data_IF_066241389114
#
_entry.id   IF_066241389114
#
_cell.length_a   1.000
_cell.length_b   1.000
_cell.length_c   1.000
_cell.angle_alpha   90.00
_cell.angle_beta   90.00
_cell.angle_gamma   90.00
#
_symmetry.space_group_name_H-M   'P 1'
#
loop_
_entity.id
_entity.type
_entity.pdbx_description
1 polymer ?
#
# COMPACT_ATOMS: atom_id res chain seq x y z
N UNK A 1 2.91 -1.90 4.77
CA UNK A 1 2.69 -0.80 5.68
C UNK A 1 3.96 0.18 6.89
N UNK A 2 4.67 -1.20 7.31
CA UNK A 2 5.69 -0.79 8.52
C UNK A 2 6.72 0.05 8.37
N UNK A 3 7.05 -0.20 6.85
CA UNK A 3 7.98 0.48 6.50
C UNK A 3 8.35 1.79 5.71
N UNK A 4 6.99 2.23 5.01
CA UNK A 4 6.58 3.60 4.21
C UNK A 4 6.50 3.93 5.75
N UNK A 5 5.80 4.17 6.76
CA UNK A 5 6.01 5.01 7.92
C UNK A 5 7.01 5.14 8.84
N UNK A 6 8.18 4.26 9.34
CA UNK A 6 9.37 4.47 9.32
C UNK A 6 10.04 5.44 8.29
N UNK A 7 9.82 5.43 7.27
CA UNK A 7 10.54 6.22 6.15
C UNK A 7 10.48 7.35 6.57
N UNK A 8 8.63 8.09 6.36
CA UNK A 8 8.37 8.85 6.56
C UNK A 8 8.42 9.70 7.78
N UNK A 9 8.76 8.80 8.98
CA UNK A 9 9.15 9.35 10.58
C UNK A 9 10.51 10.09 10.06
N UNK A 10 11.55 9.22 9.91
CA UNK A 10 12.81 9.51 9.36
C UNK A 10 12.99 11.08 9.02
N UNK A 11 12.27 11.03 7.47
CA UNK A 11 12.23 12.39 6.92
C UNK A 11 12.33 13.51 7.64
N UNK A 12 10.73 13.40 8.77
CA UNK A 12 10.60 14.39 9.68
C UNK A 12 11.52 14.68 10.77
N UNK A 13 12.09 13.52 11.23
CA UNK A 13 13.33 13.55 11.98
C UNK A 13 14.45 14.49 11.61
N UNK A 14 14.72 14.00 10.40
CA UNK A 14 15.52 14.79 9.83
C UNK A 14 15.96 16.06 9.09
N UNK A 15 14.13 16.33 9.37
CA UNK A 15 14.15 18.13 8.77
C UNK A 15 15.25 19.30 9.70
N UNK A 16 15.42 19.02 11.17
CA UNK A 16 15.85 19.82 12.05
C UNK A 16 17.20 19.53 12.34
N UNK A 17 17.58 18.11 12.20
CA UNK A 17 18.93 17.11 12.74
C UNK A 17 19.76 16.78 11.56
N UNK A 18 19.57 17.56 10.30
CA UNK A 18 20.35 17.07 9.36
C UNK A 18 19.84 15.49 8.57
N UNK A 19 20.44 15.23 7.28
CA UNK A 19 20.57 14.52 6.26
C UNK A 19 19.29 13.99 5.72
N UNK A 20 17.95 15.10 5.70
CA UNK A 20 16.48 15.24 5.14
C UNK A 20 16.68 14.41 3.65
N UNK A 21 17.91 15.32 3.08
CA UNK A 21 18.55 14.88 1.49
C UNK A 21 18.51 13.24 1.33
N UNK A 22 18.87 12.75 2.33
CA UNK A 22 19.08 10.77 2.25
C UNK A 22 17.80 10.82 2.70
N UNK A 23 17.37 11.11 3.76
CA UNK A 23 16.09 10.40 4.06
C UNK A 23 15.09 10.53 3.05
N UNK A 24 14.58 11.58 1.84
CA UNK A 24 13.59 11.86 1.17
C UNK A 24 14.09 10.88 0.36
N UNK A 25 15.23 10.66 -0.49
CA UNK A 25 15.98 9.38 -1.46
C UNK A 25 15.89 8.25 -1.25
N UNK A 26 15.90 7.62 0.36
CA UNK A 26 15.34 6.11 0.53
C UNK A 26 13.99 6.12 0.73
N UNK A 27 13.19 7.08 1.14
CA UNK A 27 11.45 7.21 0.83
C UNK A 27 11.20 7.12 -0.24
N UNK A 28 11.39 7.67 -1.49
CA UNK A 28 11.49 7.85 -2.75
C UNK A 28 11.72 6.42 -3.35
N UNK A 29 13.09 5.89 -3.38
CA UNK A 29 13.43 4.68 -3.70
C UNK A 29 12.21 3.79 -2.97
N UNK A 30 11.20 3.30 -1.75
CA UNK A 30 10.70 2.72 -1.61
C UNK A 30 9.24 2.63 -2.43
N UNK A 31 9.04 3.59 -2.63
CA UNK A 31 7.52 4.23 -3.29
C UNK A 31 7.67 3.77 -4.51
N UNK A 32 8.77 4.25 -5.16
CA UNK A 32 9.26 3.56 -6.65
C UNK A 32 9.27 2.61 -6.75
N UNK A 33 10.08 1.40 -5.67
CA UNK A 33 9.88 0.13 -5.61
C UNK A 33 8.18 -0.63 -5.58
N UNK A 34 7.68 0.12 -4.48
CA UNK A 34 6.14 -0.25 -4.11
C UNK A 34 5.31 -0.28 -5.47
N UNK A 35 5.56 1.05 -6.64
CA UNK A 35 5.04 1.02 -7.84
C UNK A 35 5.54 0.25 -9.02
N UNK A 36 6.88 -0.16 -8.79
CA UNK A 36 7.36 -1.09 -9.86
C UNK A 36 6.41 -2.24 -9.60
N UNK A 37 6.05 -2.74 -8.04
CA UNK A 37 5.72 -4.46 -8.13
C UNK A 37 4.13 -4.25 -8.43
N UNK A 38 3.27 -2.77 -8.04
CA UNK A 38 1.86 -2.81 -8.75
C UNK A 38 2.03 -2.46 -10.13
N UNK A 39 2.90 -2.02 -11.02
CA UNK A 39 2.96 -2.20 -12.57
C UNK A 39 3.02 -3.49 -13.02
N UNK A 40 4.12 -4.30 -12.10
CA UNK A 40 4.40 -6.01 -12.76
C UNK A 40 3.10 -6.41 -12.67
N UNK A 41 2.34 -6.76 -11.41
CA UNK A 41 1.14 -7.03 -11.64
C UNK A 41 0.07 -6.30 -11.21
N UNK A 42 -0.19 -5.42 -12.78
CA UNK A 42 -1.37 -4.29 -13.07
C UNK A 42 -2.43 -5.42 -13.46
N UNK A 43 -1.98 -6.23 -14.31
CA UNK A 43 -3.20 -7.40 -14.50
C UNK A 43 -4.02 -7.98 -13.48
N UNK A 44 -3.43 -8.49 -12.64
CA UNK A 44 -3.73 -8.83 -11.57
C UNK A 44 -4.78 -8.17 -10.77
N UNK A 45 -4.11 -6.94 -10.34
CA UNK A 45 -5.12 -6.28 -10.02
C UNK A 45 -6.40 -5.79 -10.38
N UNK A 46 -6.43 -5.74 -11.95
CA UNK A 46 -7.78 -5.74 -12.81
C UNK A 46 -8.74 -6.69 -12.46
N UNK A 47 -7.90 -7.54 -12.15
CA UNK A 47 -8.56 -8.97 -12.36
C UNK A 47 -9.24 -9.01 -10.92
N UNK A 48 -8.50 -8.59 -9.81
CA UNK A 48 -9.16 -8.78 -8.91
C UNK A 48 -10.59 -7.70 -8.72
N UNK A 49 -9.95 -6.38 -8.92
CA UNK A 49 -10.76 -5.10 -9.12
C UNK A 49 -12.15 -5.80 -9.99
N UNK A 50 -12.61 -6.25 -10.72
CA UNK A 50 -13.13 -6.59 -11.90
C UNK A 50 -14.30 -7.71 -10.87
N UNK A 51 -13.18 -8.99 -10.06
CA UNK A 51 -13.88 -10.03 -9.07
C UNK A 51 -14.73 -9.33 -8.06
N UNK A 52 -14.59 -8.09 -7.58
CA UNK A 52 -15.34 -7.62 -6.37
C UNK A 52 -15.85 -6.32 -6.86
N UNK A 53 -15.95 -6.29 -8.25
CA UNK A 53 -17.02 -4.80 -9.04
C UNK A 53 -18.21 -5.15 -8.43
N UNK A 54 -18.84 -4.71 -7.29
CA UNK A 54 -20.49 -4.36 -6.93
C UNK A 54 -20.73 -5.09 -5.66
N UNK A 55 -19.10 -6.10 -5.32
CA UNK A 55 -19.27 -6.44 -4.00
C UNK A 55 -19.16 -5.02 -2.59
N UNK A 56 -20.34 -4.73 -2.03
CA UNK A 56 -20.76 -4.08 -0.84
C UNK A 56 -19.63 -3.76 -0.03
N UNK A 57 -19.05 -5.09 0.46
CA UNK A 57 -17.91 -5.51 1.53
C UNK A 57 -16.49 -5.30 1.55
N UNK A 58 -16.50 -5.23 -0.13
CA UNK A 58 -14.90 -5.30 -0.18
C UNK A 58 -14.70 -4.21 -1.63
N UNK A 59 -13.18 -3.85 -1.24
CA UNK A 59 -12.73 -2.93 -2.28
C UNK A 59 -11.45 -3.13 -2.57
N UNK A 60 -10.72 -3.47 -3.79
CA UNK A 60 -9.51 -3.31 -3.89
C UNK A 60 -8.66 -2.18 -3.85
N UNK A 61 -8.06 -1.57 -2.85
CA UNK A 61 -7.25 -0.34 -2.78
C UNK A 61 -6.79 0.35 -4.56
N UNK A 62 -7.32 1.45 -4.00
CA UNK A 62 -6.81 2.58 -5.56
C UNK A 62 -5.12 2.16 -5.78
N UNK A 63 -4.28 2.28 -4.55
CA UNK A 63 -2.99 1.90 -4.45
C UNK A 63 -2.60 0.52 -3.63
N UNK A 64 -3.11 -0.22 -4.47
CA UNK A 64 -2.98 -2.00 -3.10
C UNK A 64 -1.47 -2.39 -2.76
N UNK A 65 -1.41 -2.49 -1.84
CA UNK A 65 -0.22 -3.34 -1.35
C UNK A 65 0.32 -4.74 -2.25
N UNK A 66 0.65 -4.64 -2.70
CA UNK A 66 1.16 -6.35 -3.38
C UNK A 66 2.55 -7.28 -2.87
N UNK A 67 2.34 -7.93 -2.38
CA UNK A 67 2.97 -9.14 -1.67
C UNK A 67 3.33 -10.41 -2.30
N UNK A 68 4.08 -10.83 -2.92
CA UNK A 68 4.89 -12.28 -3.44
C UNK A 68 4.76 -13.04 -2.72
N UNK A 69 3.92 -14.56 -2.03
CA UNK A 69 4.19 -14.96 -2.12
C UNK A 69 4.72 -16.23 -2.32
N UNK A 70 4.62 -17.46 -1.90
CA UNK A 70 5.08 -18.76 -2.13
C UNK A 70 4.08 -19.35 -3.41
N UNK A 71 2.77 -19.24 -3.53
CA UNK A 71 1.90 -19.59 -4.03
C UNK A 71 1.28 -18.68 -5.17
N UNK A 72 1.90 -17.31 -5.17
CA UNK A 72 1.06 -16.10 -5.62
C UNK A 72 1.43 -15.14 -5.28
N UNK A 73 0.54 -14.04 -5.37
CA UNK A 73 0.53 -12.64 -5.23
C UNK A 73 -0.81 -12.58 -4.08
N UNK A 74 -0.47 -11.17 -3.14
CA UNK A 74 -1.57 -11.21 -1.87
C UNK A 74 -1.43 -9.33 -2.69
N UNK A 75 -3.06 -9.33 -2.83
CA UNK A 75 -3.11 -7.65 -3.30
C UNK A 75 -4.18 -7.13 -1.77
N UNK A 76 -3.86 -5.93 -1.32
CA UNK A 76 -4.26 -5.26 -0.41
C UNK A 76 -5.77 -5.01 -0.74
N UNK A 77 -6.73 -5.62 0.23
CA UNK A 77 -8.45 -5.22 -0.33
C UNK A 77 -9.00 -4.91 1.02
N UNK A 78 -9.54 -3.41 0.97
CA UNK A 78 -10.59 -2.82 2.06
C UNK A 78 -11.45 -3.54 2.31
N UNK A 79 -11.90 -4.04 3.66
CA UNK A 79 -13.47 -4.54 4.02
C UNK A 79 -14.01 -3.76 4.84
N UNK A 80 -15.23 -3.72 4.41
CA UNK A 80 -16.61 -3.05 5.15
C UNK A 80 -16.86 -3.89 6.41
N UNK A 81 -16.53 -3.40 7.36
CA UNK A 81 -17.06 -3.78 9.01
C UNK A 81 -18.49 -2.51 9.66
N UNK A 82 -19.58 -3.15 9.81
CA UNK A 82 -20.64 -2.43 9.66
C UNK A 82 -20.27 -2.11 11.35
N UNK A 83 -20.92 -0.76 11.82
CA UNK A 83 -20.66 -0.41 13.58
C UNK A 83 -21.88 -1.08 13.84
N UNK A 84 -21.90 -2.56 14.94
CA UNK A 84 -23.15 -2.38 15.59
C UNK A 84 -23.74 -1.04 16.26
N UNK A 85 -24.70 -0.81 15.76
CA UNK A 85 -26.14 0.29 16.48
C UNK A 85 -26.09 0.08 17.94
N UNK A 86 -25.43 0.04 19.22
CA UNK A 86 -25.71 0.08 19.97
C UNK A 86 -27.34 0.55 20.69
N UNK A 87 -28.83 0.00 19.96
CA UNK A 87 -30.01 0.78 20.38
C UNK A 87 -30.33 -0.32 21.49
#
# INVERSE_FOLDING_TARGET
>A
MPELEMLARNVVDCWSNGNLALAVRSLQGHLNEEEAVRRKHAKEIAELREQYRGDSDREVDGHPEVRIGNAGIFVAVWHWVPIESDD
#
